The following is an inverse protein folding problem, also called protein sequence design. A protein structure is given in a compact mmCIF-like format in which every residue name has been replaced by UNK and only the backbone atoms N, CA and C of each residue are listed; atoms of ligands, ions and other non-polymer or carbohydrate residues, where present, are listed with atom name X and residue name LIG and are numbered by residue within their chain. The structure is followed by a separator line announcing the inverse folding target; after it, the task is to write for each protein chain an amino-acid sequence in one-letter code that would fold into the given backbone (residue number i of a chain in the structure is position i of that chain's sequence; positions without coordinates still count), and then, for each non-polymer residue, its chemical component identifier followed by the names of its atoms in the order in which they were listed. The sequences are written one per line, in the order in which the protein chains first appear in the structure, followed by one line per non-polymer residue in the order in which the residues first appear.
data_IF_807183957527
#
_entry.id   IF_807183957527
#
_cell.length_a   1.000
_cell.length_b   1.000
_cell.length_c   1.000
_cell.angle_alpha   90.00
_cell.angle_beta   90.00
_cell.angle_gamma   90.00
#
_symmetry.space_group_name_H-M   'P 1'
#
loop_
_entity.id
_entity.type
_entity.pdbx_description
1 polymer ?
#
# COMPACT_ATOMS: atom_id res chain seq x y z
N UNK A 1 39.64 -8.56 -25.84
CA UNK A 1 39.92 -8.29 -24.54
C UNK A 1 39.03 -7.14 -24.11
N UNK A 2 37.94 -6.90 -25.04
CA UNK A 2 36.62 -5.57 -24.93
C UNK A 2 35.12 -6.22 -24.65
N UNK A 3 34.91 -6.73 -25.09
CA UNK A 3 33.82 -7.30 -24.48
C UNK A 3 33.62 -8.04 -23.12
N UNK A 4 34.03 -7.95 -22.00
CA UNK A 4 33.94 -8.92 -20.66
C UNK A 4 33.99 -7.59 -20.03
N UNK A 5 34.01 -6.01 -20.24
CA UNK A 5 34.14 -5.28 -19.63
C UNK A 5 32.13 -4.21 -19.93
N UNK A 6 31.62 -5.03 -20.42
CA UNK A 6 29.99 -4.23 -20.40
C UNK A 6 29.13 -5.38 -19.46
N UNK A 7 29.64 -6.38 -19.60
CA UNK A 7 28.50 -7.22 -18.40
C UNK A 7 28.99 -6.79 -17.11
N UNK A 8 29.83 -6.50 -16.84
CA UNK A 8 30.33 -5.23 -15.08
C UNK A 8 29.49 -4.16 -14.73
N UNK A 9 29.32 -3.82 -15.79
CA UNK A 9 28.40 -1.98 -15.54
C UNK A 9 27.16 -2.26 -14.81
N UNK A 10 26.20 -3.10 -15.62
CA UNK A 10 25.20 -3.10 -15.13
C UNK A 10 24.56 -3.59 -13.49
N UNK A 11 25.78 -3.82 -13.18
CA UNK A 11 25.66 -4.15 -11.73
C UNK A 11 25.68 -3.38 -10.24
N UNK A 12 25.88 -1.87 -10.98
CA UNK A 12 26.75 -0.96 -10.40
C UNK A 12 25.34 0.55 -10.08
N UNK A 13 24.23 -0.02 -10.94
CA UNK A 13 23.34 1.57 -10.73
C UNK A 13 21.93 0.90 -10.04
N UNK A 14 22.26 -0.17 -9.13
CA UNK A 14 21.11 -0.63 -8.67
C UNK A 14 21.35 0.01 -6.85
N UNK A 15 21.77 0.28 -6.40
CA UNK A 15 21.72 0.43 -5.17
C UNK A 15 20.79 1.21 -4.02
N UNK A 16 19.98 1.90 -4.74
CA UNK A 16 18.98 2.71 -3.79
C UNK A 16 18.10 2.32 -3.87
N UNK A 17 17.31 1.45 -5.25
CA UNK A 17 16.63 0.62 -5.46
C UNK A 17 15.53 -0.59 -4.62
N UNK A 18 17.31 -1.07 -4.27
CA UNK A 18 17.35 -2.02 -3.49
C UNK A 18 17.33 -1.98 -2.28
N UNK A 19 17.48 -0.48 -1.38
CA UNK A 19 17.06 -0.30 0.34
C UNK A 19 15.51 -0.16 0.32
N UNK A 20 14.94 0.34 -0.63
CA UNK A 20 13.45 0.96 -0.62
C UNK A 20 12.93 -0.31 -0.49
N UNK A 21 12.99 -1.70 -1.60
CA UNK A 21 12.36 -2.31 -1.78
C UNK A 21 12.13 -3.54 -0.33
N UNK A 22 13.61 -4.12 -0.14
CA UNK A 22 13.62 -4.46 1.00
C UNK A 22 13.15 -4.19 2.25
N UNK A 23 13.21 -2.10 2.53
CA UNK A 23 12.79 -2.31 3.47
C UNK A 23 11.24 -2.57 3.75
N UNK A 24 10.62 -2.70 2.37
CA UNK A 24 9.10 -2.79 2.90
C UNK A 24 8.89 -4.59 2.48
N UNK A 25 10.22 -4.77 2.06
CA UNK A 25 9.95 -6.42 2.08
C UNK A 25 10.12 -6.84 3.51
N UNK A 26 10.78 -6.31 4.11
CA UNK A 26 11.16 -6.46 5.92
C UNK A 26 9.89 -6.02 6.32
N UNK A 27 9.05 -4.97 6.10
CA UNK A 27 7.92 -4.45 7.36
C UNK A 27 6.66 -5.66 6.90
N UNK A 28 6.69 -5.98 5.54
CA UNK A 28 5.57 -7.39 5.04
C UNK A 28 6.22 -8.46 6.01
N UNK A 29 7.19 -9.17 5.95
CA UNK A 29 7.77 -10.05 6.89
C UNK A 29 7.27 -10.26 8.07
N UNK A 30 7.54 -8.84 8.85
CA UNK A 30 7.24 -8.24 9.84
C UNK A 30 5.99 -8.21 10.16
N UNK A 31 4.94 -8.07 9.19
CA UNK A 31 3.82 -7.30 9.31
C UNK A 31 2.78 -9.42 9.83
N UNK A 32 3.29 -10.29 8.69
CA UNK A 32 2.78 -11.00 8.71
C UNK A 32 2.87 -12.02 9.86
N UNK A 33 3.94 -11.82 10.38
CA UNK A 33 5.23 -12.38 11.36
C UNK A 33 4.10 -11.76 12.70
N UNK A 34 3.92 -11.01 13.11
CA UNK A 34 2.93 -10.36 13.96
C UNK A 34 1.10 -11.08 13.47
N UNK A 35 1.31 -10.73 12.48
CA UNK A 35 -0.72 -10.95 12.50
C UNK A 35 -0.80 -12.71 12.83
N UNK A 36 0.33 -13.13 12.82
CA UNK A 36 0.31 -15.02 13.11
C UNK A 36 0.27 -14.79 14.76
N UNK A 37 1.09 -14.24 15.57
CA UNK A 37 1.38 -14.05 16.96
C UNK A 37 -0.22 -13.44 17.52
N UNK A 38 -0.20 -12.21 16.80
CA UNK A 38 -1.99 -12.19 17.02
C UNK A 38 -3.04 -12.90 16.97
N UNK A 39 -3.00 -13.83 16.27
CA UNK A 39 -4.05 -14.76 16.07
C UNK A 39 -4.12 -15.97 16.96
N UNK A 40 -2.99 -16.16 17.45
CA UNK A 40 -2.95 -17.06 18.71
C UNK A 40 -3.15 -16.39 20.27
N UNK A 41 -3.02 -15.17 19.86
CA UNK A 41 -3.67 -14.40 21.13
C UNK A 41 -4.72 -13.97 21.25
N UNK A 42 -5.12 -13.55 20.28
CA UNK A 42 -6.94 -13.81 20.26
C UNK A 42 -7.86 -14.63 20.35
N UNK A 43 -7.10 -15.98 20.27
CA UNK A 43 -8.05 -17.31 20.66
C UNK A 43 -8.28 -17.76 21.99
N UNK A 44 -6.93 -17.06 22.72
CA UNK A 44 -6.71 -17.36 23.93
C UNK A 44 -7.07 -16.20 24.80
N UNK A 45 -7.23 -14.90 24.60
CA UNK A 45 -7.62 -13.84 25.99
C UNK A 45 -8.55 -13.40 25.67
N UNK A 46 -9.96 -14.18 24.70
CA UNK A 46 -11.10 -13.72 24.35
C UNK A 46 -11.22 -11.74 24.42
N UNK A 47 -10.12 -10.84 23.57
CA UNK A 47 -10.34 -10.25 22.80
C UNK A 47 -11.21 -9.39 22.52
N UNK A 48 -11.44 -8.07 22.66
CA UNK A 48 -12.95 -7.00 22.23
C UNK A 48 -12.69 -7.29 20.64
N UNK A 49 -14.21 -7.41 20.36
CA UNK A 49 -14.43 -7.89 18.57
C UNK A 49 -13.95 -6.26 18.07
N UNK A 50 -13.42 -5.38 18.10
CA UNK A 50 -12.83 -4.19 17.62
C UNK A 50 -11.83 -4.87 17.69
N UNK A 51 -11.04 -4.96 18.30
CA UNK A 51 -9.56 -5.73 17.71
C UNK A 51 -9.41 -6.81 16.93
N UNK A 52 -10.58 -7.88 17.21
CA UNK A 52 -10.34 -9.14 15.98
C UNK A 52 -10.78 -8.31 14.95
N UNK A 53 -11.93 -7.27 15.15
CA UNK A 53 -11.88 -7.26 13.43
C UNK A 53 -11.30 -6.24 12.82
N UNK A 54 -9.72 -5.32 13.31
CA UNK A 54 -9.21 -5.16 12.69
C UNK A 54 -7.99 -6.08 12.15
N UNK A 55 -7.30 -6.88 12.81
CA UNK A 55 -6.28 -7.90 12.50
C UNK A 55 -6.96 -8.99 11.32
N UNK A 56 -8.74 -8.79 11.24
CA UNK A 56 -9.24 -9.43 10.09
C UNK A 56 -8.97 -9.31 8.67
N UNK A 57 -9.28 -7.33 8.97
CA UNK A 57 -9.40 -6.21 7.77
C UNK A 57 -8.22 -6.66 7.59
N UNK A 58 -6.94 -6.77 8.20
CA UNK A 58 -5.60 -6.59 7.73
C UNK A 58 -5.20 -7.72 7.01
N UNK A 59 -5.41 -9.16 7.19
CA UNK A 59 -5.58 -10.07 7.03
C UNK A 59 -6.66 -10.26 5.40
N UNK A 60 -7.33 -9.72 5.32
CA UNK A 60 -8.14 -9.61 4.12
C UNK A 60 -7.63 -8.75 2.97
N UNK A 61 -6.59 -7.88 3.46
CA UNK A 61 -5.82 -7.29 2.58
C UNK A 61 -4.40 -7.55 2.02
N UNK A 62 -4.33 -8.95 2.70
CA UNK A 62 -3.38 -9.64 1.82
C UNK A 62 -3.78 -11.20 1.24
N UNK A 63 -2.94 -11.46 0.14
CA UNK A 63 -2.77 -12.55 -0.08
C UNK A 63 -2.83 -13.77 0.88
N UNK A 64 -4.05 -14.91 0.61
CA UNK A 64 -4.11 -15.94 1.56
C UNK A 64 -2.92 -16.86 1.78
N UNK A 65 -2.64 -16.80 0.65
CA UNK A 65 -1.40 -17.97 0.34
C UNK A 65 -0.28 -17.44 1.92
N UNK A 66 -0.41 -16.08 1.83
CA UNK A 66 0.47 -15.80 3.30
C UNK A 66 0.91 -16.82 4.49
N UNK A 67 -0.57 -16.99 4.80
CA UNK A 67 -0.93 -17.27 5.73
C UNK A 67 -0.99 -19.18 6.09
N UNK A 68 -0.26 -19.49 5.10
CA UNK A 68 0.16 -21.07 4.71
C UNK A 68 1.74 -21.31 5.10
N UNK A 69 2.12 -20.64 5.90
CA UNK A 69 3.61 -21.26 6.14
C UNK A 69 3.86 -19.93 7.16
N UNK A 70 4.81 -20.66 8.61
CA UNK A 70 5.13 -19.74 9.97
C UNK A 70 5.82 -18.20 9.73
N UNK A 71 6.58 -18.95 8.58
CA UNK A 71 7.72 -17.20 8.29
C UNK A 71 8.07 -17.33 7.11
N UNK A 72 9.06 -16.18 6.75
CA UNK A 72 9.35 -16.28 4.79
C UNK A 72 10.74 -15.72 5.53
N UNK A 73 11.81 -16.63 4.08
CA UNK A 73 13.29 -16.33 4.70
C UNK A 73 13.59 -15.08 3.86
N UNK A 74 14.35 -14.16 4.64
CA UNK A 74 14.48 -12.71 4.28
C UNK A 74 15.45 -12.83 2.84
N UNK A 75 15.88 -14.19 2.56
CA UNK A 75 16.64 -14.58 0.57
C UNK A 75 15.20 -14.21 -0.22
N UNK A 76 14.20 -14.40 0.28
CA UNK A 76 12.91 -14.01 -0.56
C UNK A 76 12.75 -12.62 -1.10
N UNK A 77 13.25 -11.81 -0.13
CA UNK A 77 13.44 -10.50 -0.69
C UNK A 77 14.85 -9.90 -1.42
N UNK A 78 15.17 -10.85 -1.77
CA UNK A 78 16.42 -10.81 -2.41
C UNK A 78 16.19 -11.16 -3.94
N UNK A 79 15.34 -12.36 -3.90
CA UNK A 79 14.91 -13.03 -5.40
C UNK A 79 13.51 -11.98 -5.91
N UNK A 80 13.92 -11.52 -7.14
CA UNK A 80 13.36 -10.66 -8.10
C UNK A 80 11.61 -11.36 -7.94
N UNK A 81 11.49 -12.84 -8.00
CA UNK A 81 10.53 -14.06 -8.37
C UNK A 81 10.25 -14.33 -7.83
N UNK A 82 10.28 -13.75 -6.66
CA UNK A 82 9.57 -14.34 -5.10
C UNK A 82 8.06 -13.90 -5.11
N UNK A 83 7.14 -14.35 -4.92
CA UNK A 83 5.70 -13.68 -4.18
C UNK A 83 6.11 -12.67 -3.31
N UNK A 84 7.00 -12.09 -2.55
CA UNK A 84 6.87 -11.42 -1.63
C UNK A 84 7.70 -9.94 -2.16
N UNK A 85 8.72 -10.32 -3.31
CA UNK A 85 9.52 -9.36 -3.85
C UNK A 85 8.34 -8.27 -5.12
N UNK A 86 7.59 -9.55 -5.53
CA UNK A 86 6.54 -9.01 -6.67
C UNK A 86 5.31 -8.04 -5.88
N UNK A 87 4.95 -8.51 -4.56
CA UNK A 87 4.04 -8.05 -3.85
C UNK A 87 4.37 -6.62 -3.31
N UNK A 88 5.50 -6.82 -3.23
CA UNK A 88 6.13 -5.19 -2.63
C UNK A 88 6.53 -4.34 -3.87
N UNK A 89 6.61 -4.74 -4.71
CA UNK A 89 7.17 -3.79 -5.91
C UNK A 89 6.10 -3.34 -6.73
N UNK A 90 4.77 -3.90 -6.80
CA UNK A 90 3.72 -3.52 -6.74
C UNK A 90 3.56 -2.35 -6.43
N UNK A 91 3.20 -0.92 -7.13
CA UNK A 91 2.82 0.24 -6.25
C UNK A 91 1.68 0.34 -5.52
N UNK A 92 0.39 -0.16 -5.72
CA UNK A 92 -0.75 -0.35 -4.94
C UNK A 92 -0.39 -1.03 -3.98
N UNK A 93 0.20 -2.47 -3.72
CA UNK A 93 0.52 -3.45 -2.88
C UNK A 93 1.29 -2.45 -1.64
N UNK A 94 2.36 -2.22 -2.62
CA UNK A 94 3.32 -1.05 -1.55
C UNK A 94 3.02 0.07 -0.46
N UNK A 95 2.04 0.61 -1.58
CA UNK A 95 1.34 2.12 -0.72
C UNK A 95 0.36 1.62 0.14
N UNK A 96 -0.44 0.76 0.21
CA UNK A 96 -1.31 -0.16 1.04
C UNK A 96 -0.47 -0.67 2.34
N UNK A 97 0.79 -0.98 2.11
CA UNK A 97 1.58 -2.03 3.10
C UNK A 97 1.86 -0.30 3.74
N UNK A 98 2.20 0.61 3.10
CA UNK A 98 2.94 2.08 4.02
C UNK A 98 1.43 2.48 4.66
N UNK A 99 0.31 2.74 4.57
CA UNK A 99 -1.12 3.29 4.94
C UNK A 99 -1.33 2.10 6.17
N UNK A 100 -1.09 0.98 6.21
CA UNK A 100 -1.50 -0.12 7.09
C UNK A 100 -0.53 0.70 8.32
N UNK A 101 0.94 0.21 8.13
CA UNK A 101 2.19 0.35 9.20
C UNK A 101 1.83 2.38 9.79
N UNK A 102 1.45 3.18 8.88
CA UNK A 102 1.25 4.25 9.31
C UNK A 102 -0.21 4.89 10.02
N UNK A 103 -1.43 3.86 9.90
CA UNK A 103 -2.53 4.55 10.18
C UNK A 103 -3.28 3.21 10.62
N UNK A 104 -3.10 1.77 10.45
CA UNK A 104 -3.82 0.62 10.98
C UNK A 104 -3.10 0.50 12.14
N UNK A 105 -1.85 0.25 12.26
CA UNK A 105 -1.00 -0.60 13.08
C UNK A 105 -0.90 0.30 14.47
N UNK A 106 -0.80 1.73 14.68
CA UNK A 106 -1.06 2.27 15.34
C UNK A 106 -1.97 2.71 16.20
N UNK A 107 -3.08 2.11 15.38
CA UNK A 107 -4.42 2.07 15.82
C UNK A 107 -4.97 0.87 16.80
N UNK A 108 -4.08 -0.18 16.20
CA UNK A 108 -4.67 -1.30 16.81
C UNK A 108 -3.50 -1.52 18.12
N UNK A 109 -2.39 -0.84 17.87
CA UNK A 109 -1.36 -0.76 19.51
C UNK A 109 -2.04 0.21 20.43
N UNK A 110 -2.84 1.20 19.80
CA UNK A 110 -3.56 1.68 21.25
C UNK A 110 -4.75 0.86 21.56
N UNK A 111 -5.48 0.04 20.97
CA UNK A 111 -6.52 -0.67 21.39
C UNK A 111 -6.09 -1.65 22.08
N UNK A 112 -4.87 -2.25 21.88
CA UNK A 112 -3.78 -3.09 22.62
C UNK A 112 -3.52 -2.82 23.86
N UNK A 113 -3.01 -1.59 24.06
CA UNK A 113 -2.46 -1.08 25.34
C UNK A 113 -3.81 -0.69 26.24
N UNK A 114 -4.86 -0.04 25.38
CA UNK A 114 -6.26 -0.24 26.32
C UNK A 114 -6.58 -1.17 27.09
N UNK A 115 -6.40 -2.30 27.04
CA UNK A 115 -6.72 -3.71 27.23
C UNK A 115 -6.14 -4.37 27.64
N UNK A 116 -4.45 -4.03 28.21
CA UNK A 116 -3.65 -4.28 28.96
C UNK A 116 -2.86 -5.73 28.21
N UNK A 117 -2.57 -5.97 26.98
CA UNK A 117 -1.83 -6.82 26.46
C UNK A 117 -0.33 -6.00 25.96
N UNK A 118 0.24 -6.38 26.92
CA UNK A 118 1.58 -5.31 26.79
C UNK A 118 2.53 -5.71 25.47
N UNK A 119 2.57 -7.25 25.43
CA UNK A 119 3.14 -8.21 24.17
C UNK A 119 2.79 -7.39 22.62
N UNK A 120 1.58 -6.64 22.42
CA UNK A 120 0.98 -6.15 21.62
C UNK A 120 1.36 -4.33 21.60
N UNK A 121 1.61 -4.26 22.87
CA UNK A 121 2.03 -2.83 23.10
C UNK A 121 3.81 -2.17 22.72
N UNK A 122 4.62 -3.04 22.89
CA UNK A 122 5.87 -3.07 22.27
C UNK A 122 6.07 -3.02 20.89
N UNK A 123 4.99 -2.28 19.89
CA UNK A 123 5.16 -1.94 18.27
C UNK A 123 5.90 -1.04 18.23
N UNK A 124 6.34 -0.20 19.33
CA UNK A 124 8.13 0.60 18.96
C UNK A 124 9.02 0.31 18.23
N UNK A 125 9.13 -0.77 18.40
CA UNK A 125 10.29 -1.48 17.61
C UNK A 125 9.90 -1.56 15.79
N UNK A 126 8.99 -1.13 15.62
CA UNK A 126 8.98 -1.06 14.06
C UNK A 126 9.46 0.47 13.79
N UNK A 127 10.06 0.61 12.69
CA UNK A 127 10.19 1.65 11.83
C UNK A 127 8.89 2.65 11.65
N UNK A 128 8.75 3.37 12.24
CA UNK A 128 7.64 4.18 12.36
C UNK A 128 7.43 5.35 10.77
N UNK A 129 6.69 4.48 10.20
CA UNK A 129 7.27 4.90 8.69
C UNK A 129 6.12 6.55 9.38
N UNK A 130 7.15 7.58 8.69
CA UNK A 130 6.67 9.06 9.21
C UNK A 130 5.55 9.07 8.28
N UNK A 131 5.01 10.17 8.96
CA UNK A 131 3.87 10.63 7.67
C UNK A 131 4.31 11.31 6.29
N UNK A 132 5.52 11.27 6.20
CA UNK A 132 6.42 12.10 5.19
C UNK A 132 6.30 10.88 4.40
N UNK A 133 6.05 9.64 4.72
CA UNK A 133 6.05 8.84 3.64
C UNK A 133 5.23 8.44 2.94
N UNK A 134 4.07 8.11 4.09
CA UNK A 134 2.85 8.65 2.79
C UNK A 134 2.15 9.10 2.01
N UNK A 135 2.80 10.30 2.26
CA UNK A 135 2.44 11.53 1.75
C UNK A 135 3.39 11.21 0.05
N UNK A 136 4.91 11.27 0.37
CA UNK A 136 6.04 10.75 -0.78
C UNK A 136 5.07 10.03 -1.34
N UNK A 137 4.63 8.62 -0.84
CA UNK A 137 3.63 7.56 -1.49
C UNK A 137 3.04 7.98 -2.62
N UNK A 138 1.81 8.32 -1.84
CA UNK A 138 0.97 9.77 -3.11
C UNK A 138 1.12 10.27 -3.87
N UNK A 139 2.53 11.06 -3.53
CA UNK A 139 3.36 12.11 -4.53
C UNK A 139 3.63 10.97 -5.97
N UNK A 140 4.18 9.66 -5.33
CA UNK A 140 4.74 9.02 -6.54
C UNK A 140 3.62 8.63 -7.09
N UNK A 141 2.02 8.21 -6.94
CA UNK A 141 1.38 7.70 -8.05
C UNK A 141 0.67 8.97 -9.00
N UNK A 142 1.30 10.13 -8.16
CA UNK A 142 0.79 11.57 -9.08
C UNK A 142 1.58 11.75 -10.13
N UNK A 143 3.04 11.42 -9.77
CA UNK A 143 4.03 11.30 -10.73
C UNK A 143 4.01 10.00 -11.81
N UNK A 144 3.59 8.73 -11.16
CA UNK A 144 3.56 7.98 -12.21
C UNK A 144 2.19 7.89 -13.50
N UNK A 145 1.30 8.67 -12.98
CA UNK A 145 0.27 8.96 -13.53
C UNK A 145 0.85 9.87 -15.16
N UNK A 146 1.29 10.99 -14.72
CA UNK A 146 1.95 12.46 -15.04
C UNK A 146 2.66 11.53 -16.29
N UNK A 147 3.80 11.06 -15.67
CA UNK A 147 5.20 10.89 -16.45
C UNK A 147 5.24 9.64 -17.69
N UNK A 148 3.70 8.70 -17.27
CA UNK A 148 3.64 7.85 -17.99
C UNK A 148 2.15 7.38 -18.53
N UNK A 149 1.56 9.15 -18.54
CA UNK A 149 -0.01 9.50 -19.58
C UNK A 149 -1.12 8.02 -18.93
N UNK A 150 -0.63 7.54 -17.11
CA UNK A 150 -2.13 6.46 -17.11
C UNK A 150 -2.80 7.12 -16.50
N UNK A 151 -4.04 6.34 -16.52
CA UNK A 151 -5.18 6.88 -16.15
C UNK A 151 -5.53 6.59 -15.22
N UNK A 152 -5.98 7.15 -13.71
CA UNK A 152 -6.02 6.73 -12.57
C UNK A 152 -6.61 5.79 -12.20
N UNK A 153 -8.10 5.17 -12.85
CA UNK A 153 -8.77 4.25 -12.68
C UNK A 153 -7.85 3.05 -12.84
N UNK A 154 -6.91 2.92 -14.01
CA UNK A 154 -5.86 2.01 -13.85
C UNK A 154 -4.70 1.72 -12.74
N UNK A 155 -4.28 2.71 -12.14
CA UNK A 155 -3.92 3.09 -11.39
C UNK A 155 -4.23 2.80 -10.41
N UNK A 156 -5.47 2.59 -9.87
CA UNK A 156 -5.90 2.69 -8.74
C UNK A 156 -6.61 1.14 -8.75
N UNK A 157 -6.61 0.38 -9.49
CA UNK A 157 -6.38 -1.32 -9.01
C UNK A 157 -5.49 -1.63 -9.28
N UNK A 158 -4.01 -1.48 -9.69
CA UNK A 158 -2.69 -1.53 -10.45
C UNK A 158 -2.49 -2.56 -11.23
N UNK A 159 -3.61 -2.38 -11.98
CA UNK A 159 -3.19 -3.05 -13.93
C UNK A 159 -2.23 -1.83 -14.39
N UNK A 160 -2.17 -0.61 -14.13
CA UNK A 160 -1.65 0.20 -14.88
C UNK A 160 -2.06 0.81 -16.25
N UNK A 161 -2.47 -0.20 -16.72
CA UNK A 161 -3.43 0.24 -18.21
C UNK A 161 -3.96 -1.17 -18.86
N UNK A 162 -5.16 -0.75 -19.23
CA UNK A 162 -5.85 -2.32 -20.02
C UNK A 162 -5.00 -3.06 -21.22
N UNK A 163 -3.77 -2.73 -21.71
CA UNK A 163 -3.13 -3.48 -21.95
C UNK A 163 -2.26 -4.16 -21.35
N UNK A 164 -1.58 -3.89 -20.28
CA UNK A 164 -1.06 -4.62 -19.53
C UNK A 164 -1.75 -5.56 -18.26
N UNK A 165 -3.17 -5.53 -18.34
CA UNK A 165 -3.44 -5.84 -17.35
C UNK A 165 -3.53 -7.04 -17.14
N UNK A 166 -3.30 -7.81 -18.37
CA UNK A 166 -3.08 -9.29 -18.10
C UNK A 166 -1.69 -9.70 -17.37
N UNK A 167 -0.63 -9.10 -17.78
CA UNK A 167 0.73 -9.34 -17.54
C UNK A 167 0.72 -8.68 -15.63
N UNK A 168 -0.12 -7.82 -15.29
CA UNK A 168 -0.20 -6.60 -14.05
C UNK A 168 -0.86 -8.05 -13.27
N UNK A 169 -1.86 -8.84 -13.74
CA UNK A 169 -2.97 -9.49 -12.86
C UNK A 169 -1.60 -11.06 -12.56
N UNK A 170 -0.45 -11.43 -13.58
CA UNK A 170 -0.16 -12.84 -13.45
C UNK A 170 1.09 -12.34 -12.65
N UNK A 171 1.32 -11.06 -12.36
CA UNK A 171 2.78 -10.91 -11.99
C UNK A 171 2.43 -11.02 -10.34
N UNK A 172 1.35 -10.15 -9.95
CA UNK A 172 0.97 -9.99 -8.25
C UNK A 172 -0.49 -9.92 -8.38
N UNK A 173 -0.78 -10.34 -7.40
CA UNK A 173 -2.28 -10.16 -6.68
C UNK A 173 -2.31 -8.77 -5.94
N UNK A 174 -3.45 -8.05 -6.29
CA UNK A 174 -3.73 -6.81 -5.63
C UNK A 174 -5.07 -6.72 -4.71
N UNK A 175 -4.96 -7.12 -3.64
CA UNK A 175 -6.22 -7.94 -2.83
C UNK A 175 -7.00 -6.41 -2.73
N UNK A 176 -6.15 -4.90 -2.71
CA UNK A 176 -7.25 -4.17 -2.66
C UNK A 176 -6.16 -2.83 -3.31
N UNK A 177 -7.42 -2.24 -4.13
CA UNK A 177 -7.19 -1.15 -4.76
C UNK A 177 -7.05 0.02 -3.77
N UNK A 178 -6.19 1.31 -4.50
CA UNK A 178 -6.87 2.44 -3.59
C UNK A 178 -8.18 2.53 -2.98
N UNK A 179 -8.73 3.57 -2.12
CA UNK A 179 -9.79 3.81 -1.60
C UNK A 179 -9.88 5.09 -2.52
N UNK A 180 -11.23 5.54 -2.19
CA UNK A 180 -11.73 6.79 -2.50
C UNK A 180 -11.03 8.04 -2.11
N UNK A 181 -10.74 7.43 -1.19
CA UNK A 181 -9.91 8.58 -0.04
C UNK A 181 -8.97 8.86 -0.33
N UNK A 182 -8.24 7.91 -0.56
CA UNK A 182 -6.62 7.81 -0.95
C UNK A 182 -6.17 8.30 -2.70
N UNK A 183 -7.75 8.21 -3.45
CA UNK A 183 -7.92 8.73 -4.60
C UNK A 183 -7.82 10.35 -4.35
N UNK A 184 -8.68 10.86 -3.24
CA UNK A 184 -8.91 12.49 -3.43
C UNK A 184 -7.72 12.93 -3.10
N UNK A 185 -7.01 12.17 -1.75
CA UNK A 185 -5.76 12.87 -1.52
C UNK A 185 -4.76 12.68 -2.41
N UNK A 186 -4.75 11.95 -3.40
CA UNK A 186 -3.88 12.24 -4.60
C UNK A 186 -4.10 13.34 -5.60
N UNK A 187 -5.37 13.34 -5.91
CA UNK A 187 -5.81 14.28 -6.16
C UNK A 187 -5.61 15.92 -5.74
N UNK A 188 -5.54 16.27 -4.41
CA UNK A 188 -5.21 17.68 -3.61
C UNK A 188 -3.99 17.47 -3.70
N UNK A 189 -2.69 16.44 -4.08
CA UNK A 189 -1.65 16.86 -4.57
C UNK A 189 -1.61 16.97 -5.79
N UNK A 190 -1.68 16.49 -6.67
CA UNK A 190 -1.78 17.08 -8.17
C UNK A 190 -2.71 18.77 -8.29
N UNK A 191 -3.53 19.23 -7.27
CA UNK A 191 -3.94 20.42 -7.42
C UNK A 191 -2.71 21.69 -6.77
N UNK A 192 -2.39 20.82 -5.58
CA UNK A 192 -0.90 21.39 -5.04
C UNK A 192 0.16 21.72 -6.27
N UNK A 193 0.11 20.99 -7.20
CA UNK A 193 1.39 21.28 -7.91
C UNK A 193 0.57 22.17 -9.30
N UNK A 194 -0.81 22.45 -8.75
CA UNK A 194 -1.06 23.55 -9.89
C UNK A 194 -1.37 22.66 -11.29
N UNK A 195 -1.96 21.47 -11.33
CA UNK A 195 -2.31 20.29 -12.33
C UNK A 195 -3.43 19.80 -11.91
N UNK A 196 -4.42 20.98 -12.66
CA UNK A 196 -5.94 21.16 -12.54
C UNK A 196 -6.63 19.67 -13.55
N UNK A 197 -6.30 19.59 -14.49
CA UNK A 197 -6.68 18.03 -15.20
C UNK A 197 -5.93 16.83 -14.53
N UNK A 198 -5.10 16.35 -14.18
CA UNK A 198 -4.47 15.39 -13.42
C UNK A 198 -5.51 15.46 -12.13
N UNK A 199 -5.93 16.39 -10.87
CA UNK A 199 -6.56 16.54 -10.05
C UNK A 199 -8.11 16.04 -10.36
N UNK A 200 -8.81 16.97 -11.37
CA UNK A 200 -9.86 16.58 -11.67
C UNK A 200 -9.60 15.07 -12.27
N UNK A 201 -9.29 13.93 -12.89
CA UNK A 201 -8.79 12.73 -13.20
C UNK A 201 -9.23 12.10 -12.01
N UNK A 202 -8.05 12.37 -10.61
CA UNK A 202 -8.56 11.67 -9.49
C UNK A 202 -9.30 11.73 -8.70
N UNK A 203 -10.16 13.49 -8.48
CA UNK A 203 -11.44 13.16 -7.76
C UNK A 203 -12.40 12.65 -8.87
N UNK A 204 -12.81 12.64 -10.48
CA UNK A 204 -13.80 12.00 -10.24
C UNK A 204 -13.47 10.60 -10.62
N UNK A 205 -12.38 9.90 -10.62
CA UNK A 205 -11.87 8.09 -10.43
C UNK A 205 -12.31 8.26 -8.77
N UNK A 206 -12.22 9.13 -8.01
CA UNK A 206 -12.49 8.70 -6.40
C UNK A 206 -14.14 8.52 -6.85
N UNK A 207 -15.06 9.77 -7.15
CA UNK A 207 -16.34 9.50 -7.10
C UNK A 207 -17.16 8.53 -8.07
N UNK A 208 -16.55 8.36 -9.29
CA UNK A 208 -17.24 7.27 -9.77
C UNK A 208 -17.00 5.61 -9.04
N UNK A 209 -16.10 5.79 -8.25
CA UNK A 209 -15.82 4.82 -7.17
C UNK A 209 -16.87 4.81 -6.06
N UNK A 210 -16.83 5.96 -5.36
CA UNK A 210 -18.11 5.64 -4.27
C UNK A 210 -19.10 5.16 -4.80
N UNK A 211 -19.27 6.09 -6.16
CA UNK A 211 -20.82 5.58 -6.89
C UNK A 211 -21.35 4.01 -7.35
N UNK A 212 -20.29 3.41 -7.62
CA UNK A 212 -19.85 2.28 -8.36
C UNK A 212 -20.31 1.19 -7.10
N UNK A 213 -19.55 1.49 -6.08
CA UNK A 213 -19.55 0.54 -4.96
C UNK A 213 -20.80 1.05 -3.80
N UNK A 214 -21.69 1.79 -4.03
CA UNK A 214 -23.05 2.80 -2.90
C UNK A 214 -22.26 2.61 -1.46
N UNK A 215 -20.62 3.30 -1.52
CA UNK A 215 -20.25 3.76 -0.46
C UNK A 215 -20.70 5.24 -0.21
N UNK A 216 -21.01 4.75 1.17
CA UNK A 216 -22.06 6.10 2.39
C UNK A 216 -20.80 6.82 3.25
N UNK A 217 -20.22 7.76 2.10
CA UNK A 217 -19.83 8.96 2.66
C UNK A 217 -19.79 10.27 2.07
N UNK A 218 -20.80 10.71 3.10
CA UNK A 218 -21.45 12.22 2.24
C UNK A 218 -20.10 13.38 2.68
N UNK A 219 -19.86 13.24 3.53
CA UNK A 219 -18.41 14.61 3.44
C UNK A 219 -17.21 14.11 2.69
N UNK A 220 -17.10 13.00 2.18
CA UNK A 220 -15.67 13.41 1.32
C UNK A 220 -16.28 13.31 -0.15
N UNK A 221 -17.51 12.88 -0.39
CA UNK A 221 -18.17 13.58 -1.40
C UNK A 221 -18.28 14.95 -1.89
N UNK A 222 -18.62 15.26 -0.78
CA UNK A 222 -18.77 16.98 -0.58
C UNK A 222 -17.11 17.90 -0.94
N UNK A 223 -16.40 16.91 -0.29
CA UNK A 223 -14.83 17.50 -0.45
C UNK A 223 -14.46 16.86 -1.87
N UNK A 224 -15.00 16.25 -2.17
CA UNK A 224 -14.47 16.05 -3.74
C UNK A 224 -15.01 16.73 -4.75
N UNK A 225 -16.73 17.30 -4.48
CA UNK A 225 -17.47 18.15 -5.16
C UNK A 225 -17.08 19.76 -5.05
N UNK A 226 -16.65 20.19 -3.78
CA UNK A 226 -15.70 21.38 -4.09
C UNK A 226 -14.51 21.49 -4.52
N UNK A 227 -13.61 20.90 -3.97
CA UNK A 227 -12.35 20.59 -5.25
C UNK A 227 -12.49 20.60 -6.12
N UNK A 228 -13.89 19.74 -6.89
CA UNK A 228 -13.80 19.91 -8.45
C UNK A 228 -14.25 21.45 -8.97
N UNK A 229 -15.42 21.90 -8.21
CA UNK A 229 -15.50 23.38 -8.66
C UNK A 229 -14.46 24.38 -8.66
N UNK A 230 -13.45 23.80 -8.03
CA UNK A 230 -12.37 25.30 -8.24
C UNK A 230 -10.65 24.42 -9.34
N UNK A 231 -11.36 23.54 -9.88
CA UNK A 231 -10.79 22.72 -10.89
C UNK A 231 -11.41 22.67 -12.57
N UNK A 232 -11.99 24.02 -12.32
CA UNK A 232 -12.60 24.00 -13.86
C UNK A 232 -11.92 24.64 -15.02
#
# INVERSE_FOLDING_TARGET
MIFLLMFTLSRLTHSELFTSSLKLCHLLNMELEKLNSLEDLTHEANLNDKFSSMIQKIRQELPKYYFNQPSYPIDDCLDEDSRISRFVTNPVNAYMLIYRFNSVWPELQSVAQAHGNPEIANYSEFLALSPNELKGARDAFYRLQVFYMLEPVHLSDGTLSPEWKSISKSWTIIPKGLTPTDMYEIGRIAFGYKDNESSKAWMLTALKHIQKHDIKNDELVFDILDHLSWSE
#
